data_IF_710699819146
#
_entry.id   IF_710699819146
#
_cell.length_a   1.000
_cell.length_b   1.000
_cell.length_c   1.000
_cell.angle_alpha   90.00
_cell.angle_beta   90.00
_cell.angle_gamma   90.00
#
_symmetry.space_group_name_H-M   'P 1'
#
loop_
_entity.id
_entity.type
_entity.pdbx_description
1 polymer ?
#
# COMPACT_ATOMS: atom_id res chain seq x y z
N UNK A 1 -21.79 -14.85 8.46
CA UNK A 1 -20.77 -14.34 9.39
C UNK A 1 -19.16 -14.76 8.71
N UNK A 2 -18.38 -14.15 8.24
CA UNK A 2 -16.69 -14.49 8.23
C UNK A 2 -15.52 -14.61 8.53
N UNK A 3 -15.15 -15.63 9.15
CA UNK A 3 -13.72 -15.53 9.92
C UNK A 3 -12.47 -15.12 9.17
N UNK A 4 -11.52 -14.36 9.45
CA UNK A 4 -10.50 -14.27 8.69
C UNK A 4 -9.37 -15.46 9.05
N UNK A 5 -8.74 -16.93 8.28
CA UNK A 5 -7.65 -17.34 8.81
C UNK A 5 -6.23 -16.78 9.55
N UNK A 6 -6.49 -15.73 9.46
CA UNK A 6 -5.42 -14.86 10.12
C UNK A 6 -5.69 -13.76 10.39
N UNK A 7 -5.66 -13.17 12.33
CA UNK A 7 -5.86 -11.80 12.45
C UNK A 7 -5.39 -10.82 11.59
N UNK A 8 -5.99 -9.40 10.71
CA UNK A 8 -5.34 -8.31 9.83
C UNK A 8 -5.13 -7.13 10.86
N UNK A 9 -3.79 -6.37 10.87
CA UNK A 9 -3.65 -5.60 11.87
C UNK A 9 -4.34 -4.39 11.27
N UNK A 10 -5.31 -3.70 12.46
CA UNK A 10 -6.08 -2.61 12.26
C UNK A 10 -5.72 -1.78 13.01
N UNK A 11 -6.21 -0.64 13.05
CA UNK A 11 -6.16 0.06 14.46
C UNK A 11 -8.30 0.87 14.13
N UNK A 12 -8.43 0.46 15.73
CA UNK A 12 -9.72 1.34 16.19
C UNK A 12 -9.82 2.23 16.74
N UNK A 13 -11.01 3.02 16.39
CA UNK A 13 -11.46 4.27 17.23
C UNK A 13 -12.29 4.10 18.49
N UNK A 14 -11.92 4.50 19.68
CA UNK A 14 -12.42 4.45 20.75
C UNK A 14 -11.73 5.50 21.25
N UNK A 15 -12.91 6.20 22.19
CA UNK A 15 -13.15 7.52 23.25
C UNK A 15 -11.95 8.68 22.74
N UNK A 16 -11.78 8.49 21.32
CA UNK A 16 -11.25 9.87 20.70
C UNK A 16 -10.27 9.31 20.57
N UNK A 17 -9.26 7.91 20.35
CA UNK A 17 -8.32 7.86 20.53
C UNK A 17 -8.41 6.62 18.97
N UNK A 18 -7.30 6.16 18.77
CA UNK A 18 -6.92 5.19 17.98
C UNK A 18 -6.01 4.27 18.48
N UNK A 19 -6.83 3.33 18.77
CA UNK A 19 -6.25 1.68 19.16
C UNK A 19 -5.18 0.43 18.44
N UNK A 20 -4.54 0.25 18.75
CA UNK A 20 -3.78 -0.81 18.00
C UNK A 20 -4.76 -2.26 18.23
N UNK A 21 -4.75 -2.77 17.10
CA UNK A 21 -5.36 -3.92 17.14
C UNK A 21 -5.86 -5.14 15.73
N UNK A 22 -6.28 -6.22 15.74
CA UNK A 22 -6.55 -6.62 15.09
C UNK A 22 -7.95 -7.06 14.08
N UNK A 23 -8.04 -6.98 13.22
CA UNK A 23 -9.33 -7.86 12.34
C UNK A 23 -9.07 -9.27 12.26
N UNK A 24 -10.13 -9.68 13.51
CA UNK A 24 -10.63 -11.10 13.30
C UNK A 24 -11.91 -11.84 11.92
N UNK A 25 -12.54 -10.87 11.53
CA UNK A 25 -13.44 -11.10 10.98
C UNK A 25 -14.74 -10.29 10.54
N UNK A 26 -15.71 -10.40 9.29
CA UNK A 26 -16.70 -9.68 9.63
C UNK A 26 -18.39 -10.35 9.03
N UNK A 27 -19.22 -9.42 9.58
CA UNK A 27 -20.60 -9.70 9.01
C UNK A 27 -21.32 -8.84 8.45
N UNK A 28 -22.31 -9.12 7.78
CA UNK A 28 -23.59 -7.99 7.79
C UNK A 28 -24.68 -7.84 8.88
N UNK A 29 -25.36 -7.34 9.23
CA UNK A 29 -26.52 -7.41 9.57
C UNK A 29 -27.58 -7.00 8.64
N UNK A 30 -28.70 -7.79 9.04
CA UNK A 30 -30.01 -7.51 8.39
C UNK A 30 -30.51 -6.32 7.33
N UNK A 31 -29.96 -4.83 7.96
CA UNK A 31 -30.05 -4.23 7.34
C UNK A 31 -28.86 -3.53 6.32
N UNK A 32 -28.06 -4.64 6.13
CA UNK A 32 -26.72 -4.11 5.08
C UNK A 32 -25.73 -3.83 5.65
N UNK A 33 -25.75 -3.38 6.87
CA UNK A 33 -24.49 -2.54 7.90
C UNK A 33 -23.68 -3.80 7.81
N UNK A 34 -22.53 -3.71 7.88
CA UNK A 34 -21.34 -3.86 7.76
C UNK A 34 -20.51 -3.89 8.98
N UNK A 35 -20.59 -5.06 9.96
CA UNK A 35 -20.12 -5.28 11.27
C UNK A 35 -18.67 -5.86 11.33
N UNK A 36 -17.72 -5.43 11.90
CA UNK A 36 -16.25 -6.24 11.99
C UNK A 36 -15.75 -6.18 13.51
N UNK A 37 -15.61 -7.31 13.56
CA UNK A 37 -15.08 -8.56 15.09
C UNK A 37 -13.79 -7.74 15.10
N UNK A 38 -13.39 -7.31 16.04
CA UNK A 38 -11.81 -6.71 16.10
C UNK A 38 -11.43 -7.06 17.57
N UNK A 39 -9.84 -7.10 17.31
CA UNK A 39 -9.56 -7.31 19.17
C UNK A 39 -8.44 -5.88 19.26
N UNK A 40 -8.29 -5.54 20.35
CA UNK A 40 -7.30 -4.47 20.60
C UNK A 40 -7.09 -4.27 22.06
N UNK A 41 -5.90 -3.68 22.01
CA UNK A 41 -5.69 -3.17 23.54
C UNK A 41 -6.31 -2.01 23.88
N UNK A 42 -6.70 -1.61 25.20
CA UNK A 42 -7.71 -0.70 25.28
C UNK A 42 -7.65 -0.41 26.84
N UNK A 43 -7.12 0.96 27.40
CA UNK A 43 -6.95 0.86 28.59
C UNK A 43 -5.85 -0.22 29.33
N UNK A 44 -5.22 -0.12 28.47
CA UNK A 44 -4.10 -2.05 29.50
C UNK A 44 -4.73 -3.11 29.25
N UNK A 45 -6.52 -3.41 28.74
CA UNK A 45 -6.95 -4.62 28.63
C UNK A 45 -6.98 -4.97 27.13
N UNK A 46 -6.96 -6.34 27.03
CA UNK A 46 -7.33 -6.72 25.37
C UNK A 46 -8.63 -7.15 25.64
N UNK A 47 -9.79 -6.16 24.49
CA UNK A 47 -11.26 -6.83 24.45
C UNK A 47 -11.30 -7.04 23.18
N UNK A 48 -12.13 -7.69 22.95
CA UNK A 48 -13.01 -8.37 21.53
C UNK A 48 -14.32 -7.91 21.46
N UNK A 49 -14.44 -7.05 20.21
CA UNK A 49 -15.80 -6.74 20.30
C UNK A 49 -16.14 -6.62 18.66
N UNK A 50 -17.97 -6.40 18.41
CA UNK A 50 -18.46 -6.61 17.46
C UNK A 50 -17.77 -4.24 17.24
N UNK A 51 -18.06 -3.90 15.93
CA UNK A 51 -17.66 -2.55 15.94
C UNK A 51 -18.31 -2.08 14.35
N UNK A 52 -18.46 -1.04 14.19
CA UNK A 52 -18.76 -0.74 12.67
C UNK A 52 -17.70 0.10 11.98
N UNK A 53 -17.86 -0.45 10.47
CA UNK A 53 -17.02 -0.43 9.57
C UNK A 53 -16.10 1.18 9.70
N UNK A 54 -16.91 2.17 10.18
CA UNK A 54 -16.27 3.53 10.11
C UNK A 54 -15.19 3.74 11.27
N UNK A 55 -15.28 2.50 12.02
CA UNK A 55 -14.46 2.71 13.57
C UNK A 55 -13.40 2.40 12.94
N UNK A 56 -13.26 1.61 12.30
CA UNK A 56 -11.84 1.26 12.20
C UNK A 56 -11.12 1.77 10.56
N UNK A 57 -9.65 1.45 10.82
CA UNK A 57 -8.56 1.47 9.80
C UNK A 57 -7.61 1.05 9.90
N UNK A 58 -6.88 1.25 8.41
CA UNK A 58 -5.62 0.26 8.12
C UNK A 58 -5.02 0.93 9.22
N UNK A 59 -3.71 0.83 9.50
CA UNK A 59 -2.39 1.05 10.42
C UNK A 59 -1.51 1.65 9.06
N UNK A 60 -0.97 3.83 9.67
CA UNK A 60 -0.47 3.95 8.64
C UNK A 60 0.90 3.40 8.33
N UNK A 61 1.43 3.31 7.38
CA UNK A 61 2.72 2.41 6.77
C UNK A 61 4.06 3.66 7.53
N UNK A 62 5.01 2.92 8.11
CA UNK A 62 6.01 3.69 8.50
C UNK A 62 6.25 4.70 7.37
N UNK A 63 6.95 5.85 7.90
CA UNK A 63 7.30 6.82 7.03
C UNK A 63 8.52 6.15 6.42
N UNK A 64 8.47 6.12 5.00
CA UNK A 64 10.02 5.94 4.57
C UNK A 64 11.21 6.70 4.32
N UNK A 65 12.38 6.20 5.06
CA UNK A 65 13.02 7.32 5.38
C UNK A 65 13.47 8.23 4.63
N UNK A 66 13.15 9.15 4.31
CA UNK A 66 13.27 10.52 3.29
C UNK A 66 15.23 10.53 3.09
N UNK A 67 15.56 9.91 2.84
CA UNK A 67 17.18 10.17 2.51
C UNK A 67 17.66 11.15 1.49
N UNK A 68 17.05 12.52 1.75
CA UNK A 68 17.42 13.35 0.72
C UNK A 68 16.94 14.81 2.23
N UNK A 69 17.95 15.50 2.26
CA UNK A 69 17.17 16.38 3.27
C UNK A 69 17.58 18.24 2.17
N UNK A 70 17.94 17.39 0.44
CA UNK A 70 18.22 18.61 -0.44
C UNK A 70 16.98 18.75 -1.38
N UNK A 71 15.83 18.80 -1.10
CA UNK A 71 14.53 18.64 -2.24
C UNK A 71 13.53 19.18 -1.84
N UNK A 72 13.15 20.33 -0.69
CA UNK A 72 12.04 20.93 -0.45
C UNK A 72 12.61 22.52 -0.98
N UNK A 73 13.03 22.58 -1.86
CA UNK A 73 13.20 23.64 -2.76
C UNK A 73 12.11 23.69 -3.66
N UNK A 74 10.67 23.05 -3.44
CA UNK A 74 9.25 23.43 -4.78
C UNK A 74 10.09 24.77 -5.43
N UNK A 75 10.28 24.62 -7.22
CA UNK A 75 10.60 25.48 -8.10
C UNK A 75 8.94 26.27 -8.24
N UNK A 76 9.44 27.58 -7.83
CA UNK A 76 8.29 28.87 -8.25
C UNK A 76 7.92 28.63 -9.20
N UNK A 77 7.05 28.50 -9.91
CA UNK A 77 6.70 28.37 -11.42
C UNK A 77 6.96 29.65 -12.10
N UNK A 78 8.20 30.20 -12.42
CA UNK A 78 8.24 31.54 -13.12
C UNK A 78 9.80 32.47 -13.35
N UNK A 79 11.26 31.46 -13.21
CA UNK A 79 12.01 32.04 -14.07
C UNK A 79 12.09 30.86 -15.00
N UNK A 80 12.13 31.55 -16.45
CA UNK A 80 12.61 31.56 -17.76
C UNK A 80 14.32 32.06 -17.68
N UNK A 81 15.16 31.35 -17.31
CA UNK A 81 16.67 31.75 -18.03
C UNK A 81 16.69 30.32 -18.68
N UNK A 82 17.15 30.50 -19.89
CA UNK A 82 17.99 29.88 -20.94
C UNK A 82 19.07 29.03 -20.20
N UNK A 83 19.24 27.99 -19.85
CA UNK A 83 20.35 27.28 -20.25
C UNK A 83 20.62 26.32 -21.47
N UNK A 84 21.95 26.41 -21.66
CA UNK A 84 22.46 25.57 -22.74
C UNK A 84 22.23 24.71 -22.06
N UNK A 85 21.94 23.31 -23.27
CA UNK A 85 21.92 22.17 -22.89
C UNK A 85 23.32 21.60 -22.94
N UNK A 86 23.91 20.47 -22.54
CA UNK A 86 24.80 19.93 -22.09
C UNK A 86 25.12 19.04 -23.62
N UNK A 87 26.07 19.16 -24.60
CA UNK A 87 26.58 17.83 -25.49
C UNK A 87 26.02 16.57 -25.04
N UNK A 88 24.94 16.00 -26.24
CA UNK A 88 24.70 14.52 -26.11
C UNK A 88 25.52 13.63 -26.38
N UNK A 89 25.90 13.01 -24.80
CA UNK A 89 26.55 11.75 -25.06
C UNK A 89 25.01 10.36 -25.81
N UNK A 90 25.96 9.51 -26.54
CA UNK A 90 25.21 8.71 -27.23
C UNK A 90 24.86 7.43 -26.27
N UNK A 91 23.38 7.69 -26.14
CA UNK A 91 22.55 6.66 -25.80
C UNK A 91 23.28 5.02 -26.29
N UNK A 92 23.38 3.82 -25.52
CA UNK A 92 23.06 2.78 -25.84
C UNK A 92 21.30 2.29 -25.99
N UNK A 93 21.12 2.28 -27.29
CA UNK A 93 19.64 1.25 -27.48
C UNK A 93 19.99 -0.02 -26.54
N UNK A 94 19.07 -0.61 -25.89
CA UNK A 94 17.74 -1.02 -26.46
C UNK A 94 17.41 -1.31 -25.27
N UNK A 95 15.95 -1.28 -25.27
CA UNK A 95 14.90 -2.17 -24.53
C UNK A 95 14.73 -3.54 -24.88
N UNK A 96 15.31 -4.48 -24.28
CA UNK A 96 14.67 -6.20 -24.12
C UNK A 96 13.87 -6.42 -23.20
N UNK A 97 12.47 -6.62 -23.91
CA UNK A 97 11.27 -7.43 -23.16
C UNK A 97 11.80 -8.79 -23.07
N UNK A 98 11.90 -9.29 -21.84
CA UNK A 98 11.90 -11.17 -21.85
C UNK A 98 10.18 -11.46 -21.87
N UNK A 99 10.19 -11.34 -23.17
CA UNK A 99 8.59 -12.04 -23.74
C UNK A 99 8.59 -11.95 -25.19
N UNK A 100 9.88 -12.96 -25.90
CA UNK A 100 9.72 -13.65 -27.15
C UNK A 100 11.17 -14.46 -27.32
N UNK A 101 10.81 -15.65 -26.79
CA UNK A 101 11.72 -16.64 -27.31
C UNK A 101 10.95 -17.07 -28.45
N UNK A 102 11.53 -17.46 -29.89
CA UNK A 102 11.23 -17.72 -31.24
C UNK A 102 11.31 -19.40 -30.82
N UNK A 103 10.54 -19.70 -31.67
CA UNK A 103 10.18 -20.76 -32.91
C UNK A 103 10.06 -20.19 -33.73
N UNK A 104 10.10 -21.33 -35.31
CA UNK A 104 10.88 -22.55 -35.79
C UNK A 104 11.72 -23.33 -36.59
N UNK A 105 12.81 -24.14 -36.31
CA UNK A 105 11.58 -25.60 -37.45
C UNK A 105 12.74 -26.72 -37.08
N UNK A 106 12.05 -28.23 -37.64
CA UNK A 106 12.79 -29.41 -37.23
C UNK A 106 14.04 -29.47 -38.22
N UNK A 107 14.48 -30.44 -38.50
CA UNK A 107 13.67 -31.70 -39.00
C UNK A 107 14.79 -32.77 -38.65
N UNK A 108 13.58 -34.49 -39.01
CA UNK A 108 14.59 -35.50 -38.51
C UNK A 108 15.34 -36.23 -39.86
N UNK A 109 16.38 -37.33 -39.92
CA UNK A 109 15.38 -38.34 -39.44
C UNK A 109 16.56 -39.57 -38.69
N UNK A 110 15.84 -40.86 -38.19
CA UNK A 110 16.18 -42.14 -39.40
C UNK A 110 15.67 -42.82 -38.70
#
# INVERSE_FOLDING_TARGET
MTWLGRPKPVEVHHRDRWHIGALLGWRHDADGTCRLRVTALVDGYKRTAWVELDTVRLPLPPARPTGDARTQRLPRHGDRTVRTPPPSLPRPRSWARPGQAVEPLRPAPA
#
